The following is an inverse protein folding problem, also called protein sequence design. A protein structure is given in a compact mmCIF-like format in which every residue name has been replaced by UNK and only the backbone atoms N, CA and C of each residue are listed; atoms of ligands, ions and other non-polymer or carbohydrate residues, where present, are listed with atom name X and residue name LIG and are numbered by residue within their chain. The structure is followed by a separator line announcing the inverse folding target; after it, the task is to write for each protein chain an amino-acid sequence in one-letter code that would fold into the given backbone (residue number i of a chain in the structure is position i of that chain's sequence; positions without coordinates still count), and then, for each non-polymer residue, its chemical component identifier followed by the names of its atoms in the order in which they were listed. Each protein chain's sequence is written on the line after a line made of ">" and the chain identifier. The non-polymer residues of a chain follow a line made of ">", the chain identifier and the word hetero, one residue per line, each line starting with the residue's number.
data_IF_203618191382
#
_entry.id   IF_203618191382
#
_cell.length_a   1.000
_cell.length_b   1.000
_cell.length_c   1.000
_cell.angle_alpha   90.00
_cell.angle_beta   90.00
_cell.angle_gamma   90.00
#
_symmetry.space_group_name_H-M   'P 1'
#
loop_
_entity.id
_entity.type
_entity.pdbx_description
1 polymer ?
#
# COMPACT_ATOMS: atom_id res chain seq x y z
N UNK A 1 54.78 -42.83 8.10
CA UNK A 1 53.84 -42.61 7.09
C UNK A 1 52.50 -42.46 7.99
N UNK A 2 52.15 -41.35 7.99
CA UNK A 2 50.40 -41.17 8.82
C UNK A 2 50.11 -40.04 7.63
N UNK A 3 48.84 -40.99 6.97
CA UNK A 3 47.86 -39.81 6.00
C UNK A 3 46.42 -39.30 7.01
N UNK A 4 46.93 -37.71 7.15
CA UNK A 4 45.91 -36.77 7.47
C UNK A 4 44.35 -36.64 6.76
N UNK A 5 43.78 -37.12 6.94
CA UNK A 5 42.37 -37.06 6.03
C UNK A 5 41.64 -35.94 6.24
N UNK A 6 41.81 -34.83 5.56
CA UNK A 6 40.65 -33.14 5.57
C UNK A 6 39.53 -33.71 5.82
N UNK A 7 38.71 -33.46 6.47
CA UNK A 7 37.21 -33.34 6.29
C UNK A 7 37.11 -32.02 5.92
N UNK A 8 36.43 -32.03 4.92
CA UNK A 8 35.91 -30.62 3.90
C UNK A 8 34.20 -30.77 4.57
N UNK A 9 33.90 -29.90 5.72
CA UNK A 9 32.64 -29.61 5.75
C UNK A 9 31.86 -28.99 5.05
N UNK A 10 31.45 -28.85 4.21
CA UNK A 10 30.51 -27.87 3.37
C UNK A 10 29.66 -27.68 4.12
N UNK A 11 29.67 -26.27 4.45
CA UNK A 11 28.05 -25.59 5.26
C UNK A 11 27.35 -24.98 3.56
N UNK A 12 26.23 -26.05 3.57
CA UNK A 12 24.48 -25.80 3.03
C UNK A 12 24.21 -24.54 3.34
N UNK A 13 24.49 -23.40 3.08
CA UNK A 13 23.56 -21.98 3.37
C UNK A 13 22.46 -22.05 2.54
N UNK A 14 21.42 -22.59 3.18
CA UNK A 14 19.84 -22.69 2.42
C UNK A 14 19.53 -20.70 2.62
N UNK A 15 19.88 -20.21 1.45
CA UNK A 15 19.35 -19.17 1.35
C UNK A 15 17.93 -19.08 0.95
N UNK A 16 17.31 -18.93 2.28
CA UNK A 16 15.32 -18.63 2.59
C UNK A 16 15.23 -17.25 1.44
N UNK A 17 15.12 -17.29 0.15
CA UNK A 17 14.63 -16.48 -0.92
C UNK A 17 12.98 -16.15 -0.12
N UNK A 18 12.89 -15.25 0.86
CA UNK A 18 11.34 -15.01 0.90
C UNK A 18 10.72 -14.03 -0.69
N UNK A 19 9.88 -14.46 -1.26
CA UNK A 19 9.47 -14.28 -2.50
C UNK A 19 8.36 -12.88 -1.83
N UNK A 20 8.24 -11.37 -2.01
CA UNK A 20 7.01 -10.75 -1.70
C UNK A 20 5.99 -11.71 -1.86
N UNK A 21 5.22 -11.79 -0.51
CA UNK A 21 3.76 -11.77 -1.34
C UNK A 21 3.13 -10.92 -1.97
N UNK A 22 3.12 -11.21 -3.09
CA UNK A 22 2.10 -9.44 -3.97
C UNK A 22 0.54 -9.81 -3.42
N UNK A 23 -0.04 -9.18 -2.29
CA UNK A 23 -1.26 -9.44 -2.10
C UNK A 23 -1.72 -9.17 -3.59
N UNK A 24 -2.35 -10.31 -3.42
CA UNK A 24 -3.52 -10.39 -4.89
C UNK A 24 -5.32 -9.41 -4.47
N UNK A 25 -4.97 -8.83 -5.23
CA UNK A 25 -6.63 -7.61 -5.55
C UNK A 25 -7.11 -8.25 -5.80
N UNK A 26 -8.60 -8.88 -5.37
CA UNK A 26 -9.88 -9.78 -5.73
C UNK A 26 -11.02 -8.60 -6.42
N UNK A 27 -11.45 -8.20 -7.44
CA UNK A 27 -12.61 -7.50 -7.38
C UNK A 27 -13.69 -8.74 -7.29
N UNK A 28 -15.00 -7.65 -6.65
CA UNK A 28 -16.02 -8.13 -5.76
C UNK A 28 -17.32 -7.12 -6.27
N UNK A 29 -18.59 -7.79 -6.14
CA UNK A 29 -19.45 -7.10 -6.48
C UNK A 29 -19.75 -6.42 -4.75
N UNK A 30 -20.65 -5.35 -4.66
CA UNK A 30 -21.12 -5.24 -3.52
C UNK A 30 -22.00 -6.01 -2.60
N UNK A 31 -22.82 -7.04 -4.01
CA UNK A 31 -23.71 -8.15 -2.98
C UNK A 31 -22.92 -8.74 -2.33
N UNK A 32 -21.46 -9.63 -3.16
CA UNK A 32 -20.64 -10.12 -1.99
C UNK A 32 -20.04 -9.72 -0.58
N UNK A 33 -20.18 -8.36 -0.37
CA UNK A 33 -19.71 -7.68 0.65
C UNK A 33 -20.30 -8.14 2.39
N UNK A 34 -19.80 -8.62 2.97
CA UNK A 34 -20.29 -8.77 4.49
C UNK A 34 -21.74 -7.69 4.70
N UNK A 35 -22.67 -8.08 5.25
CA UNK A 35 -23.66 -6.65 5.81
C UNK A 35 -22.85 -5.78 6.31
N UNK A 36 -22.11 -6.02 7.59
CA UNK A 36 -21.32 -4.95 8.05
C UNK A 36 -20.43 -3.95 7.11
N UNK A 37 -19.54 -4.30 6.43
CA UNK A 37 -18.85 -3.62 5.20
C UNK A 37 -19.96 -2.90 4.44
N UNK A 38 -21.14 -3.56 4.45
CA UNK A 38 -22.25 -3.02 3.15
C UNK A 38 -22.86 -1.77 3.59
N UNK A 39 -22.72 -1.91 4.79
CA UNK A 39 -23.20 -0.31 5.60
C UNK A 39 -22.49 0.64 5.61
N UNK A 40 -21.22 0.17 5.72
CA UNK A 40 -19.84 1.50 5.86
C UNK A 40 -19.45 1.80 4.27
N UNK A 41 -19.66 1.29 3.51
CA UNK A 41 -19.71 1.83 2.01
C UNK A 41 -20.96 2.28 1.71
N UNK A 42 -21.94 1.96 1.95
CA UNK A 42 -23.24 3.20 1.49
C UNK A 42 -23.02 4.32 2.59
N UNK A 43 -22.82 4.43 3.66
CA UNK A 43 -22.13 5.65 4.17
C UNK A 43 -21.04 6.56 3.46
N UNK A 44 -20.18 5.85 2.86
CA UNK A 44 -18.92 6.90 3.27
C UNK A 44 -19.14 6.57 1.41
N UNK A 45 -19.84 6.05 0.79
CA UNK A 45 -20.14 6.57 -0.93
C UNK A 45 -20.78 7.90 -1.02
N UNK A 46 -21.52 8.25 -0.53
CA UNK A 46 -22.23 9.70 0.05
C UNK A 46 -21.84 10.61 -0.57
N UNK A 47 -22.34 11.36 -2.07
CA UNK A 47 -21.82 12.38 -2.76
C UNK A 47 -20.02 12.02 -3.20
N UNK A 48 -20.23 10.88 -3.93
CA UNK A 48 -19.06 10.24 -4.41
C UNK A 48 -19.51 9.67 -5.22
N UNK A 49 -18.54 9.34 -6.69
CA UNK A 49 -18.63 8.14 -7.69
C UNK A 49 -18.01 6.88 -7.26
N UNK A 50 -18.74 5.78 -7.25
CA UNK A 50 -17.86 4.66 -6.66
C UNK A 50 -17.31 3.72 -7.94
N UNK A 51 -16.04 3.54 -7.44
CA UNK A 51 -15.60 3.12 -8.81
C UNK A 51 -14.89 1.00 -8.99
N UNK A 52 -15.45 1.19 -7.85
CA UNK A 52 -15.74 -0.55 -7.68
C UNK A 52 -15.15 -1.22 -6.22
N UNK A 53 -15.13 -2.37 -5.54
CA UNK A 53 -14.89 -3.18 -4.69
C UNK A 53 -14.39 -4.39 -4.89
N UNK A 54 -13.42 -4.43 -3.86
CA UNK A 54 -11.94 -5.14 -3.94
C UNK A 54 -11.89 -5.86 -2.29
N UNK A 55 -11.17 -7.37 -2.82
CA UNK A 55 -11.05 -8.02 -1.53
C UNK A 55 -8.79 -7.81 -1.55
N UNK A 56 -8.97 -7.75 -0.77
CA UNK A 56 -6.84 -8.25 -0.46
C UNK A 56 -6.61 -9.04 0.58
N UNK A 57 -5.73 -9.74 1.01
CA UNK A 57 -5.38 -10.41 1.87
C UNK A 57 -3.41 -9.46 2.49
N UNK A 58 -4.13 -8.88 3.59
CA UNK A 58 -2.94 -8.06 4.55
C UNK A 58 -2.93 -8.28 5.84
N UNK A 59 -1.13 -9.10 5.48
CA UNK A 59 -1.04 -9.24 7.42
C UNK A 59 -2.50 -11.07 7.79
N UNK A 60 -2.98 -12.07 6.71
CA UNK A 60 -2.95 -12.40 7.12
C UNK A 60 -4.61 -12.62 7.31
N UNK A 61 -4.99 -11.51 7.38
CA UNK A 61 -6.79 -10.86 7.49
C UNK A 61 -6.97 -10.40 6.02
N UNK A 62 -8.30 -10.77 6.13
CA UNK A 62 -8.85 -10.73 4.62
C UNK A 62 -9.62 -8.76 4.62
N UNK A 63 -9.13 -7.79 4.35
CA UNK A 63 -9.63 -6.50 4.13
C UNK A 63 -10.62 -6.66 2.74
N UNK A 64 -11.28 -5.48 2.74
CA UNK A 64 -12.27 -5.07 1.89
C UNK A 64 -11.88 -3.44 1.43
N UNK A 65 -11.36 -3.39 -0.01
CA UNK A 65 -11.45 -1.90 -0.17
C UNK A 65 -12.79 -1.32 -1.21
N UNK A 66 -13.08 -0.07 -0.97
CA UNK A 66 -14.00 0.59 -1.54
C UNK A 66 -13.01 1.52 -2.64
N UNK A 67 -13.44 1.38 -3.92
CA UNK A 67 -12.44 2.87 -4.44
C UNK A 67 -13.29 3.71 -5.09
N UNK A 68 -13.14 5.08 -4.85
CA UNK A 68 -14.17 6.51 -5.21
C UNK A 68 -13.13 6.95 -6.20
N UNK A 69 -14.41 8.31 -6.16
CA UNK A 69 -13.66 9.38 -7.18
C UNK A 69 -14.70 10.49 -6.08
N UNK A 70 -13.82 11.27 -5.41
CA UNK A 70 -14.36 12.58 -4.74
C UNK A 70 -14.02 13.73 -5.31
N UNK A 71 -14.75 14.55 -5.41
CA UNK A 71 -14.64 15.49 -6.56
C UNK A 71 -13.34 15.55 -7.59
N UNK A 72 -13.30 14.46 -8.24
CA UNK A 72 -12.25 14.36 -9.09
C UNK A 72 -11.11 13.54 -9.10
N UNK A 73 -10.79 13.68 -7.46
CA UNK A 73 -9.59 12.88 -7.36
C UNK A 73 -10.21 11.47 -6.33
N UNK A 74 -9.00 10.55 -6.68
CA UNK A 74 -9.54 8.97 -6.11
C UNK A 74 -9.34 9.05 -4.71
N UNK A 75 -10.31 8.19 -3.76
CA UNK A 75 -10.57 7.96 -2.91
C UNK A 75 -10.39 6.58 -2.91
N UNK A 76 -9.52 5.81 -1.83
CA UNK A 76 -9.35 4.12 -1.74
C UNK A 76 -9.85 4.17 -0.24
N UNK A 77 -10.54 3.45 0.34
CA UNK A 77 -10.71 2.76 1.20
C UNK A 77 -10.90 1.73 2.37
N UNK A 78 -9.91 1.11 2.94
CA UNK A 78 -9.79 -0.48 3.51
C UNK A 78 -10.88 -0.57 4.54
N UNK A 79 -11.60 -1.14 4.47
CA UNK A 79 -12.65 -1.68 6.04
C UNK A 79 -12.15 -3.37 6.18
N UNK A 80 -12.28 -3.67 7.38
CA UNK A 80 -12.31 -4.97 8.02
C UNK A 80 -13.54 -5.71 8.06
N UNK A 81 -13.64 -7.00 8.41
CA UNK A 81 -14.95 -7.79 8.01
C UNK A 81 -16.08 -7.56 8.75
N UNK A 82 -15.65 -6.51 10.11
CA UNK A 82 -16.35 -5.93 10.77
C UNK A 82 -17.25 -4.59 10.63
N UNK A 83 -16.57 -4.10 9.59
CA UNK A 83 -17.14 -2.87 8.91
C UNK A 83 -16.34 -1.49 9.44
N UNK A 84 -15.00 -1.94 10.09
CA UNK A 84 -14.35 -0.63 10.72
C UNK A 84 -13.62 0.10 10.00
N UNK A 85 -13.28 1.24 9.19
CA UNK A 85 -12.04 2.04 8.64
C UNK A 85 -11.07 1.54 8.77
N UNK A 86 -10.07 0.51 8.21
CA UNK A 86 -8.82 0.39 8.38
C UNK A 86 -7.56 1.60 7.63
N UNK A 87 -7.73 2.12 6.87
CA UNK A 87 -7.23 3.09 6.29
C UNK A 87 -8.17 3.78 5.14
N UNK A 88 -7.80 5.01 4.74
CA UNK A 88 -8.04 5.75 3.75
C UNK A 88 -6.86 5.97 2.94
N UNK A 89 -6.79 6.15 1.83
CA UNK A 89 -6.17 7.08 0.89
C UNK A 89 -6.49 7.68 0.08
N UNK A 90 -6.02 8.84 0.43
CA UNK A 90 -6.89 10.17 -0.61
C UNK A 90 -5.56 10.69 -1.75
N UNK A 91 -6.14 10.66 -2.79
CA UNK A 91 -4.98 11.20 -3.88
C UNK A 91 -5.26 12.52 -3.45
N UNK A 92 -3.90 13.57 -3.14
CA UNK A 92 -3.37 14.97 -3.35
C UNK A 92 -2.45 15.24 -3.92
N UNK A 93 -2.62 16.64 -4.69
CA UNK A 93 -1.66 17.16 -4.83
C UNK A 93 -0.39 17.28 -4.66
N UNK A 94 1.22 17.15 -5.35
CA UNK A 94 2.22 16.87 -5.23
C UNK A 94 2.45 18.27 -4.70
N UNK A 95 2.25 19.19 -5.31
CA UNK A 95 2.82 20.45 -4.99
C UNK A 95 2.02 21.02 -3.38
N UNK A 96 1.29 20.46 -3.08
CA UNK A 96 0.48 21.32 -1.45
C UNK A 96 0.55 20.67 -0.32
N UNK A 97 2.25 19.40 -0.98
CA UNK A 97 2.64 18.49 -0.07
C UNK A 97 3.71 19.41 0.93
N UNK A 98 3.54 19.33 2.67
CA UNK A 98 4.80 19.73 3.21
C UNK A 98 6.44 19.42 2.38
N UNK A 99 7.23 20.59 2.21
CA UNK A 99 8.48 20.51 1.60
C UNK A 99 9.48 19.53 1.63
N UNK A 100 9.11 19.11 3.24
CA UNK A 100 9.99 17.54 3.66
C UNK A 100 9.72 16.33 2.65
N UNK A 101 8.15 15.82 2.97
CA UNK A 101 7.29 15.33 2.34
C UNK A 101 7.66 15.25 0.76
N UNK A 102 7.51 16.12 0.13
CA UNK A 102 7.88 16.77 -1.31
C UNK A 102 9.60 15.81 -1.80
N UNK A 103 10.44 16.80 -0.87
CA UNK A 103 11.99 16.40 -1.29
C UNK A 103 12.16 14.76 -0.52
N UNK A 104 11.66 13.83 0.27
CA UNK A 104 11.32 12.62 0.41
C UNK A 104 10.99 11.82 -0.46
N UNK A 105 9.85 11.86 -0.88
CA UNK A 105 9.24 11.34 -2.47
C UNK A 105 10.32 11.61 -3.62
N UNK A 106 10.71 12.46 -4.13
CA UNK A 106 11.48 12.98 -5.08
C UNK A 106 12.88 11.96 -4.63
N UNK A 107 13.62 11.80 -3.54
CA UNK A 107 14.96 11.13 -2.98
C UNK A 107 14.43 9.46 -3.55
N UNK A 108 13.07 8.92 -3.27
CA UNK A 108 12.86 7.39 -3.23
C UNK A 108 12.68 7.33 -4.88
N UNK A 109 11.52 7.96 -5.42
CA UNK A 109 11.81 8.42 -7.27
C UNK A 109 12.80 8.17 -7.42
N UNK A 110 13.91 8.45 -7.63
CA UNK A 110 15.28 8.94 -8.36
C UNK A 110 14.90 9.96 -9.52
N UNK A 111 15.30 8.92 -10.40
CA UNK A 111 15.32 9.25 -12.29
C UNK A 111 13.84 8.84 -12.12
N UNK A 112 12.92 8.21 -11.21
CA UNK A 112 11.96 8.08 -11.74
C UNK A 112 10.68 9.53 -12.34
N UNK A 113 9.54 9.23 -13.06
CA UNK A 113 8.37 10.29 -12.66
C UNK A 113 7.16 9.80 -11.63
N UNK A 114 7.16 10.67 -11.09
CA UNK A 114 5.83 11.03 -10.06
C UNK A 114 4.96 10.98 -10.59
N UNK A 115 3.56 9.89 -11.01
CA UNK A 115 2.49 9.67 -11.59
C UNK A 115 1.44 10.34 -10.82
N UNK A 116 1.26 10.01 -9.48
CA UNK A 116 0.34 10.19 -8.56
C UNK A 116 1.01 10.46 -7.23
N UNK A 117 -0.12 11.01 -5.89
CA UNK A 117 0.73 10.94 -4.92
C UNK A 117 -0.50 10.85 -3.74
N UNK A 118 -0.67 10.10 -3.28
CA UNK A 118 -1.52 9.70 -2.22
C UNK A 118 -1.67 9.80 -0.23
N UNK A 119 -1.86 10.58 0.56
CA UNK A 119 -1.92 10.62 1.48
C UNK A 119 -2.85 9.24 2.57
N UNK A 120 -2.02 8.42 3.21
CA UNK A 120 -2.38 7.50 4.13
C UNK A 120 -2.69 7.46 5.35
N UNK A 121 -4.12 7.31 5.54
CA UNK A 121 -4.67 7.46 6.90
C UNK A 121 -4.84 6.73 7.60
N UNK A 122 -4.85 6.41 8.98
CA UNK A 122 -5.14 5.30 9.86
C UNK A 122 -5.20 6.28 11.43
N UNK A 123 -6.24 5.58 11.92
CA UNK A 123 -7.11 5.98 12.85
C UNK A 123 -6.95 7.35 13.03
N UNK A 124 -7.81 8.23 12.02
CA UNK A 124 -7.68 9.86 11.63
C UNK A 124 -5.85 10.40 11.86
N UNK A 125 -5.25 9.40 11.78
CA UNK A 125 -4.16 10.49 11.39
C UNK A 125 -3.04 10.03 10.40
N UNK A 126 -2.64 10.80 9.37
CA UNK A 126 -2.11 10.62 8.36
C UNK A 126 -0.37 9.63 9.00
N UNK A 127 -0.33 8.77 8.27
CA UNK A 127 0.97 7.52 9.03
C UNK A 127 1.90 7.65 8.05
N UNK A 128 1.63 8.51 6.56
CA UNK A 128 2.59 8.10 5.01
C UNK A 128 2.05 9.25 3.81
N UNK A 129 3.01 9.06 3.40
CA UNK A 129 2.47 9.61 1.66
C UNK A 129 3.06 8.64 0.96
N UNK A 130 2.05 7.90 -0.33
CA UNK A 130 2.68 7.26 -1.10
C UNK A 130 2.60 7.90 -2.34
N UNK A 131 3.72 7.53 -3.19
CA UNK A 131 4.01 7.94 -4.61
C UNK A 131 3.68 6.99 -5.30
N UNK A 132 3.04 7.15 -6.98
CA UNK A 132 3.21 5.82 -7.73
C UNK A 132 4.53 6.55 -8.77
N UNK A 133 5.52 5.53 -8.75
CA UNK A 133 6.75 6.55 -9.69
C UNK A 133 6.91 5.49 -10.89
N UNK A 134 7.10 6.10 -12.54
CA UNK A 134 7.09 5.44 -13.16
C UNK A 134 8.69 5.52 -13.77
N UNK A 135 9.51 3.87 -14.00
CA UNK A 135 10.90 4.51 -14.10
C UNK A 135 10.80 3.09 -15.52
N UNK A 136 11.19 3.69 -16.62
CA UNK A 136 11.47 2.88 -18.01
C UNK A 136 10.53 2.18 -18.07
N UNK A 137 8.97 2.57 -18.03
CA UNK A 137 7.75 2.18 -18.28
C UNK A 137 7.10 0.77 -16.84
N UNK A 138 8.25 0.93 -16.15
CA UNK A 138 7.18 0.05 -15.20
C UNK A 138 6.85 1.36 -13.88
N UNK A 139 5.64 0.72 -13.07
CA UNK A 139 5.14 1.44 -12.19
C UNK A 139 5.75 0.65 -10.75
N UNK A 140 5.97 1.49 -9.79
CA UNK A 140 6.33 0.97 -8.36
C UNK A 140 5.86 2.12 -7.83
N UNK A 141 5.27 1.61 -6.27
CA UNK A 141 4.82 2.42 -5.04
C UNK A 141 6.20 2.50 -4.16
N UNK A 142 5.86 4.12 -3.89
CA UNK A 142 7.28 4.78 -3.16
C UNK A 142 6.94 5.25 -1.29
N UNK A 143 6.35 5.05 0.07
CA UNK A 143 6.62 5.88 0.70
C UNK A 143 7.58 6.56 1.50
N UNK A 144 7.09 7.38 2.50
CA UNK A 144 7.70 8.46 2.82
C UNK A 144 6.56 8.62 4.26
N UNK A 145 7.59 8.51 5.40
CA UNK A 145 6.43 9.59 6.70
C UNK A 145 6.14 10.68 6.48
N UNK A 146 5.13 11.14 7.24
CA UNK A 146 4.48 12.74 7.81
C UNK A 146 5.69 13.86 7.60
N UNK A 147 7.05 13.47 8.11
CA UNK A 147 8.25 14.14 8.11
C UNK A 147 9.31 13.73 6.79
N UNK A 148 8.59 13.43 6.00
CA UNK A 148 9.66 12.79 4.67
C UNK A 148 10.82 11.79 4.88
N UNK A 149 10.35 11.57 5.87
CA UNK A 149 11.49 10.36 5.81
C UNK A 149 11.08 9.06 5.96
N UNK A 150 12.39 8.07 5.37
CA UNK A 150 11.92 7.10 5.10
C UNK A 150 11.29 6.08 6.11
N UNK A 151 10.18 5.21 6.23
CA UNK A 151 9.47 4.32 6.77
C UNK A 151 10.02 3.37 7.16
N UNK A 152 10.21 2.46 8.33
CA UNK A 152 11.02 1.82 8.65
C UNK A 152 10.69 0.52 7.97
N UNK A 153 8.81 0.34 8.13
CA UNK A 153 8.52 -0.60 7.10
C UNK A 153 7.18 0.03 6.59
N UNK A 154 6.97 -0.09 5.26
CA UNK A 154 5.35 0.28 4.27
C UNK A 154 4.31 0.16 5.28
N UNK A 155 3.32 0.87 5.05
CA UNK A 155 1.99 0.62 5.62
C UNK A 155 0.93 0.04 5.20
#
# INVERSE_FOLDING_TARGET
>A
MNRLKFFVSAVLAAILFTLPVIAQEKKVQKADLPAAVQKTVEEQSQGATVRGYSTEMENGRLNYEMQLTVNGKTRDISIDANGAITEIEDQVDFASLPDAVQAGLRKKAGAGKILKVESLTKKNKIVAYEAVVETAGKKKEVQVGPDGKPLAHEE
#
